data_IF_474648129385
#
_entry.id   IF_474648129385
#
_cell.length_a   1.000
_cell.length_b   1.000
_cell.length_c   1.000
_cell.angle_alpha   90.00
_cell.angle_beta   90.00
_cell.angle_gamma   90.00
#
_symmetry.space_group_name_H-M   'P 1'
#
loop_
_entity.id
_entity.type
_entity.pdbx_description
1 polymer ?
#
# COMPACT_ATOMS: atom_id res chain seq x y z
N UNK A 1 67.02 68.92 -45.56
CA UNK A 1 67.65 68.14 -44.69
C UNK A 1 66.10 67.20 -44.64
N UNK A 2 66.09 66.12 -44.41
CA UNK A 2 65.11 65.04 -43.59
C UNK A 2 64.17 64.88 -43.63
N UNK A 3 63.32 64.19 -44.15
CA UNK A 3 62.28 63.08 -44.04
C UNK A 3 61.86 62.94 -42.57
N UNK A 4 60.39 62.49 -42.98
CA UNK A 4 59.65 61.45 -42.51
C UNK A 4 58.98 60.71 -42.92
N UNK A 5 58.69 59.82 -43.68
CA UNK A 5 57.26 59.05 -43.94
C UNK A 5 56.85 58.49 -42.65
N UNK A 6 55.36 58.68 -42.21
CA UNK A 6 54.43 57.64 -41.71
C UNK A 6 53.24 57.01 -42.17
N UNK A 7 53.77 56.07 -42.19
CA UNK A 7 53.03 54.42 -41.96
C UNK A 7 52.42 54.15 -41.07
N UNK A 8 50.87 54.16 -40.70
CA UNK A 8 50.85 52.99 -39.89
C UNK A 8 48.69 52.57 -40.42
N UNK A 9 49.36 51.20 -40.75
CA UNK A 9 48.43 50.14 -40.29
C UNK A 9 46.81 50.24 -39.88
N UNK A 10 46.58 49.44 -41.03
CA UNK A 10 44.77 49.30 -40.34
C UNK A 10 44.78 48.02 -39.58
N UNK A 11 44.12 48.58 -38.70
CA UNK A 11 43.88 47.14 -37.27
C UNK A 11 42.76 46.73 -37.50
N UNK A 12 43.14 45.13 -37.91
CA UNK A 12 41.84 44.02 -38.00
C UNK A 12 41.60 43.82 -36.60
N UNK A 13 40.25 44.12 -35.93
CA UNK A 13 39.70 43.53 -34.87
C UNK A 13 39.30 42.24 -35.32
N UNK A 14 39.93 40.58 -34.86
CA UNK A 14 39.84 39.67 -34.94
C UNK A 14 38.59 39.85 -33.50
N UNK A 15 37.10 39.42 -34.26
CA UNK A 15 36.50 39.12 -33.27
C UNK A 15 36.34 37.34 -32.48
N UNK A 16 37.02 36.92 -31.90
CA UNK A 16 37.21 35.93 -31.34
C UNK A 16 35.75 35.67 -30.60
N UNK A 17 34.91 34.48 -31.54
CA UNK A 17 33.51 33.77 -31.46
C UNK A 17 33.80 33.06 -30.37
N UNK A 18 34.37 33.10 -28.94
CA UNK A 18 33.54 32.03 -28.04
C UNK A 18 32.70 30.96 -28.08
N UNK A 19 32.29 30.25 -29.21
CA UNK A 19 31.35 29.52 -29.28
C UNK A 19 31.70 28.32 -27.70
N UNK A 20 30.73 29.08 -26.91
CA UNK A 20 30.53 27.67 -25.96
C UNK A 20 29.59 27.04 -26.15
N UNK A 21 30.17 26.01 -26.88
CA UNK A 21 29.27 24.54 -27.39
C UNK A 21 29.14 23.94 -25.80
N UNK A 22 27.91 24.17 -24.86
CA UNK A 22 27.26 23.43 -23.85
C UNK A 22 26.83 22.17 -24.49
N UNK A 23 27.47 20.89 -24.44
CA UNK A 23 27.20 19.69 -24.20
C UNK A 23 26.68 19.60 -23.29
N UNK A 24 25.43 19.80 -23.55
CA UNK A 24 24.42 19.75 -22.61
C UNK A 24 24.10 18.06 -23.00
N UNK A 25 24.72 17.13 -21.98
CA UNK A 25 24.33 15.43 -22.00
C UNK A 25 22.94 16.15 -21.60
N UNK A 26 21.79 16.19 -22.60
CA UNK A 26 20.50 15.69 -22.03
C UNK A 26 20.56 13.90 -21.91
N UNK A 27 20.76 13.38 -20.97
CA UNK A 27 20.56 11.85 -20.66
C UNK A 27 19.23 11.91 -20.30
N UNK A 28 17.93 11.87 -21.50
CA UNK A 28 16.73 11.75 -21.58
C UNK A 28 16.61 10.25 -20.81
N UNK A 29 17.35 10.05 -19.46
CA UNK A 29 16.51 9.10 -18.40
C UNK A 29 15.08 9.37 -18.14
N UNK A 30 14.76 8.94 -19.56
CA UNK A 30 12.81 8.67 -18.75
C UNK A 30 12.99 7.79 -17.77
N UNK A 31 13.33 8.20 -16.57
CA UNK A 31 13.32 7.12 -15.10
C UNK A 31 11.81 7.62 -15.28
N UNK A 32 11.05 6.71 -15.63
CA UNK A 32 9.75 6.29 -15.59
C UNK A 32 8.96 6.49 -13.81
N UNK A 33 8.94 7.79 -13.85
CA UNK A 33 8.27 8.18 -12.66
C UNK A 33 7.37 7.81 -11.72
N UNK A 34 6.11 7.57 -12.81
CA UNK A 34 5.07 6.50 -12.07
C UNK A 34 4.95 5.34 -12.77
N UNK A 35 4.40 4.55 -12.00
CA UNK A 35 3.82 3.35 -12.54
C UNK A 35 1.93 3.18 -12.45
N UNK A 36 1.45 2.23 -13.00
CA UNK A 36 0.33 1.91 -12.77
C UNK A 36 0.10 0.37 -12.45
N UNK A 37 -0.77 0.03 -11.43
CA UNK A 37 -0.83 -1.15 -10.80
C UNK A 37 -2.07 -1.64 -10.88
N UNK A 38 -2.48 -3.34 -11.45
CA UNK A 38 -3.52 -3.74 -10.97
C UNK A 38 -3.16 -4.39 -9.82
N UNK A 39 -3.88 -4.47 -8.48
CA UNK A 39 -3.82 -4.75 -7.10
C UNK A 39 -4.79 -6.25 -7.31
N UNK A 40 -4.89 -7.29 -7.56
CA UNK A 40 -5.87 -8.70 -7.49
C UNK A 40 -5.46 -9.07 -5.89
N UNK A 41 -6.88 -9.10 -5.10
CA UNK A 41 -6.93 -10.03 -4.25
C UNK A 41 -7.38 -11.52 -4.71
N UNK A 42 -6.91 -11.86 -3.78
CA UNK A 42 -7.46 -13.56 -3.94
C UNK A 42 -7.41 -14.38 -2.81
N UNK A 43 -8.81 -14.61 -2.01
CA UNK A 43 -9.02 -15.21 -1.10
C UNK A 43 -8.91 -16.79 -1.45
N UNK A 44 -8.30 -17.58 -0.22
CA UNK A 44 -8.06 -19.11 0.21
C UNK A 44 -8.99 -19.21 1.28
N UNK A 45 -9.75 -18.31 2.08
CA UNK A 45 -10.90 -18.33 2.72
C UNK A 45 -11.97 -19.06 2.22
N UNK A 46 -11.80 -20.52 3.06
CA UNK A 46 -13.46 -21.25 2.55
C UNK A 46 -13.67 -22.42 3.37
N UNK A 47 -14.84 -23.08 3.68
CA UNK A 47 -15.69 -24.55 4.53
C UNK A 47 -14.05 -25.42 4.66
N UNK A 48 -13.61 -25.64 3.91
CA UNK A 48 -12.63 -26.31 2.72
C UNK A 48 -11.26 -26.00 3.66
N UNK A 49 -10.61 -24.55 3.23
CA UNK A 49 -9.40 -24.56 4.18
C UNK A 49 -9.05 -24.18 5.66
N UNK A 50 -10.42 -23.65 5.91
CA UNK A 50 -10.41 -23.33 7.18
C UNK A 50 -11.82 -23.39 8.10
N UNK A 51 -11.75 -24.92 8.13
CA UNK A 51 -13.64 -25.41 8.55
C UNK A 51 -13.83 -25.01 9.84
N UNK A 52 -13.05 -24.73 10.83
CA UNK A 52 -13.37 -24.50 12.16
C UNK A 52 -14.33 -23.56 12.48
N UNK A 53 -15.55 -23.21 12.69
CA UNK A 53 -16.58 -22.29 12.84
C UNK A 53 -17.01 -21.04 10.92
N UNK A 54 -16.44 -22.08 10.32
CA UNK A 54 -16.67 -21.37 9.35
C UNK A 54 -18.34 -20.51 8.75
N UNK A 55 -18.43 -19.03 8.38
CA UNK A 55 -19.27 -18.43 8.42
C UNK A 55 -19.84 -18.65 6.94
N UNK A 56 -21.33 -19.34 6.53
CA UNK A 56 -22.05 -19.45 5.41
C UNK A 56 -22.28 -18.15 4.83
N UNK A 57 -22.37 -16.62 5.18
CA UNK A 57 -22.16 -15.66 5.03
C UNK A 57 -20.49 -14.96 4.90
N UNK A 58 -19.32 -16.20 4.58
CA UNK A 58 -18.57 -15.35 4.66
C UNK A 58 -17.98 -14.48 3.36
N UNK A 59 -17.69 -13.23 3.53
CA UNK A 59 -16.97 -12.74 3.11
C UNK A 59 -15.97 -11.24 3.34
N UNK A 60 -15.37 -10.44 1.91
CA UNK A 60 -14.25 -9.01 2.78
C UNK A 60 -14.70 -7.87 2.18
N UNK A 61 -14.65 -6.76 3.34
CA UNK A 61 -15.10 -5.65 3.26
C UNK A 61 -14.62 -4.80 2.28
N UNK A 62 -15.17 -3.87 1.42
CA UNK A 62 -13.83 -3.12 0.22
C UNK A 62 -12.67 -2.59 0.28
N UNK A 63 -12.26 -3.03 -0.01
CA UNK A 63 -10.37 -2.71 -0.38
C UNK A 63 -10.08 -1.07 0.21
N UNK A 64 -9.26 -0.47 1.04
CA UNK A 64 -9.04 0.63 1.08
C UNK A 64 -7.67 0.57 1.85
N UNK A 65 -7.09 1.55 0.86
CA UNK A 65 -5.83 1.52 1.33
C UNK A 65 -4.83 3.09 0.57
N UNK A 66 -3.73 3.14 0.24
CA UNK A 66 -2.66 4.56 -0.12
C UNK A 66 -1.68 4.35 -0.66
N UNK A 67 -0.98 4.76 -1.75
CA UNK A 67 0.04 5.01 -1.85
C UNK A 67 1.02 5.86 -1.01
N UNK A 68 1.81 5.91 -0.61
CA UNK A 68 2.50 6.72 0.32
C UNK A 68 4.29 6.47 0.49
N UNK A 69 4.51 7.78 1.16
CA UNK A 69 5.79 7.28 1.65
C UNK A 69 6.21 6.82 2.63
N UNK A 70 7.73 6.87 3.33
CA UNK A 70 8.08 6.44 4.79
C UNK A 70 7.69 7.54 6.06
N UNK A 71 7.04 7.74 5.31
CA UNK A 71 6.57 8.85 7.07
C UNK A 71 5.02 8.61 7.58
N UNK A 72 4.30 7.71 6.51
CA UNK A 72 3.03 7.32 7.40
C UNK A 72 3.08 5.82 6.82
N UNK A 73 2.08 5.45 7.37
CA UNK A 73 1.62 4.06 7.83
C UNK A 73 -0.14 3.95 7.78
N UNK A 74 -0.52 2.35 6.77
CA UNK A 74 -2.07 2.62 7.12
C UNK A 74 -2.74 2.00 8.37
N UNK A 75 -1.61 1.18 8.98
CA UNK A 75 -1.35 0.00 10.21
C UNK A 75 -0.59 -0.26 10.91
N UNK A 76 0.04 -0.53 11.80
CA UNK A 76 1.04 -1.48 12.32
C UNK A 76 0.48 -2.57 13.33
N UNK A 77 1.27 -3.29 13.34
CA UNK A 77 1.02 -4.17 14.70
C UNK A 77 2.24 -3.96 15.25
N UNK A 78 1.79 -4.12 16.75
CA UNK A 78 2.46 -3.57 17.69
C UNK A 78 1.84 -1.92 18.26
N UNK A 79 1.29 -1.26 17.48
CA UNK A 79 0.19 -0.14 17.79
C UNK A 79 -0.82 -0.03 18.09
N UNK A 80 -1.67 0.47 18.72
CA UNK A 80 -3.11 0.59 18.67
C UNK A 80 -3.72 0.69 16.88
N UNK A 81 -4.80 1.05 17.28
CA UNK A 81 -5.49 0.84 15.99
C UNK A 81 -6.07 2.39 15.65
N UNK A 82 -6.56 2.80 14.63
CA UNK A 82 -6.77 4.25 14.58
C UNK A 82 -8.12 4.36 14.58
N UNK A 83 -8.94 5.42 14.54
CA UNK A 83 -10.80 5.18 14.59
C UNK A 83 -10.58 4.62 13.08
N UNK A 84 -10.22 5.00 12.32
CA UNK A 84 -10.36 4.62 10.42
C UNK A 84 -9.79 3.05 10.71
N UNK A 85 -9.02 2.83 11.12
CA UNK A 85 -9.14 0.91 11.09
C UNK A 85 -10.11 0.45 12.09
N UNK A 86 -10.34 0.64 13.17
CA UNK A 86 -11.66 0.47 14.12
C UNK A 86 -12.69 0.36 12.86
N UNK A 87 -12.90 1.16 12.53
CA UNK A 87 -14.10 1.01 11.54
C UNK A 87 -14.22 -0.01 10.21
N UNK A 88 -13.18 -0.33 9.91
CA UNK A 88 -12.63 -1.08 8.67
C UNK A 88 -12.89 -2.09 9.18
N UNK A 89 -11.99 -2.92 10.51
CA UNK A 89 -11.71 -4.17 11.13
C UNK A 89 -13.59 -4.32 11.62
N UNK A 90 -14.31 -3.61 12.32
CA UNK A 90 -15.36 -4.03 13.08
C UNK A 90 -16.59 -4.06 12.07
N UNK A 91 -16.77 -2.97 11.21
CA UNK A 91 -17.82 -2.93 10.27
C UNK A 91 -17.89 -3.07 8.54
N UNK A 92 -16.23 -2.84 8.04
CA UNK A 92 -16.36 -2.64 7.05
C UNK A 92 -17.01 -1.31 6.20
N UNK A 93 -17.10 -0.44 7.21
CA UNK A 93 -16.70 0.96 7.19
C UNK A 93 -15.72 2.07 6.72
N UNK A 94 -15.52 2.24 5.52
CA UNK A 94 -14.28 2.68 4.96
C UNK A 94 -14.07 4.69 5.10
N UNK A 95 -15.22 5.05 5.74
CA UNK A 95 -15.09 7.04 5.41
C UNK A 95 -14.27 7.43 6.55
N UNK A 96 -14.02 6.96 7.89
CA UNK A 96 -13.30 7.26 8.95
C UNK A 96 -11.93 7.28 8.56
N UNK A 97 -11.47 6.26 7.90
CA UNK A 97 -10.28 6.07 7.58
C UNK A 97 -9.63 6.44 6.00
N UNK A 98 -10.86 6.90 5.35
CA UNK A 98 -10.68 7.85 4.00
C UNK A 98 -10.64 8.90 4.71
N UNK A 99 -10.80 9.89 5.68
CA UNK A 99 -10.38 10.97 6.28
C UNK A 99 -8.98 11.16 6.69
N UNK A 100 -8.82 10.18 7.54
CA UNK A 100 -7.60 9.99 7.87
C UNK A 100 -6.03 9.54 6.81
N UNK A 101 -6.23 9.19 5.43
CA UNK A 101 -5.81 8.72 4.62
C UNK A 101 -5.47 10.55 3.84
N UNK A 102 -6.73 11.45 3.58
CA UNK A 102 -7.03 12.46 3.15
C UNK A 102 -6.09 13.61 4.30
N UNK A 103 -5.76 13.10 5.24
CA UNK A 103 -4.75 14.14 6.30
C UNK A 103 -3.42 13.55 6.22
N UNK A 104 -2.85 12.54 5.98
CA UNK A 104 -1.73 12.06 5.69
C UNK A 104 -1.68 12.59 4.10
N UNK A 105 -2.36 12.74 3.57
CA UNK A 105 -2.19 13.39 1.78
C UNK A 105 -1.73 14.86 2.18
N UNK A 106 -2.76 15.80 2.94
CA UNK A 106 -2.48 17.06 3.42
C UNK A 106 -1.27 17.25 3.79
N UNK A 107 -0.87 16.42 4.60
CA UNK A 107 0.56 16.44 5.31
C UNK A 107 1.61 16.04 4.44
N UNK A 108 1.74 15.91 2.95
CA UNK A 108 2.39 15.70 2.32
C UNK A 108 2.99 14.16 2.00
N UNK A 109 2.43 13.19 2.87
CA UNK A 109 2.69 11.97 3.06
C UNK A 109 2.09 10.65 2.25
N UNK A 110 1.28 11.74 1.43
CA UNK A 110 0.27 10.00 0.24
C UNK A 110 -0.13 10.93 -0.59
N UNK A 111 -0.53 10.39 -2.10
CA UNK A 111 -0.59 10.54 -3.22
C UNK A 111 -1.94 10.20 -4.10
N UNK A 112 -2.29 8.81 -3.79
CA UNK A 112 -3.33 8.23 -5.02
C UNK A 112 -3.91 7.28 -3.00
N UNK A 113 -5.56 7.97 -3.10
CA UNK A 113 -6.54 7.03 -2.46
C UNK A 113 -7.03 5.96 -3.23
N UNK A 114 -6.56 4.15 -2.83
CA UNK A 114 -7.14 3.31 -3.43
C UNK A 114 -8.11 2.63 -2.77
N UNK A 115 -9.51 2.93 -3.63
CA UNK A 115 -10.45 2.64 -3.32
C UNK A 115 -11.16 0.70 -4.51
N UNK A 116 -11.14 -0.03 -3.50
CA UNK A 116 -11.58 -1.03 -4.51
C UNK A 116 -13.39 -2.07 -4.34
N UNK A 117 -13.72 -2.73 -4.44
CA UNK A 117 -14.86 -3.35 -3.99
C UNK A 117 -14.69 -4.49 -3.59
N UNK A 118 -15.48 -4.90 -2.27
CA UNK A 118 -15.27 -5.96 -1.70
C UNK A 118 -15.34 -7.19 -2.22
N UNK A 119 -15.02 -8.56 -1.03
CA UNK A 119 -14.43 -9.31 -2.43
C UNK A 119 -16.19 -10.46 -1.07
N UNK A 120 -17.41 -10.49 -2.23
CA UNK A 120 -18.36 -11.18 -1.84
C UNK A 120 -18.70 -12.38 -1.58
N UNK A 121 -19.57 -13.13 -0.83
CA UNK A 121 -19.77 -14.48 -0.72
C UNK A 121 -19.96 -15.13 -2.14
N UNK A 122 -18.94 -16.33 -1.76
CA UNK A 122 -19.13 -17.55 -2.89
C UNK A 122 -18.08 -16.52 -4.01
N UNK A 123 -17.37 -15.29 -4.20
CA UNK A 123 -16.20 -15.05 -5.13
C UNK A 123 -15.00 -15.47 -4.17
N UNK A 124 -13.89 -15.77 -5.19
CA UNK A 124 -12.67 -16.23 -5.18
C UNK A 124 -12.01 -14.93 -5.26
N UNK A 125 -11.50 -13.80 -6.16
CA UNK A 125 -10.90 -12.58 -6.49
C UNK A 125 -12.14 -11.49 -6.56
N UNK A 126 -11.04 -10.09 -6.60
CA UNK A 126 -11.43 -8.78 -6.62
C UNK A 126 -9.95 -7.94 -7.30
N UNK A 127 -10.06 -7.29 -8.05
CA UNK A 127 -8.97 -6.49 -8.45
C UNK A 127 -9.36 -4.66 -8.46
N UNK A 128 -8.56 -3.79 -8.12
CA UNK A 128 -8.40 -2.83 -8.15
C UNK A 128 -7.00 -2.16 -8.82
N UNK A 129 -6.90 -1.20 -9.67
CA UNK A 129 -6.32 -0.29 -10.36
C UNK A 129 -5.78 0.73 -9.32
N UNK A 130 -4.46 1.27 -9.48
CA UNK A 130 -4.02 2.32 -9.17
C UNK A 130 -2.68 3.13 -9.56
N UNK A 131 -1.95 3.99 -9.30
CA UNK A 131 -0.70 4.57 -9.58
C UNK A 131 -0.16 5.24 -8.15
N UNK A 132 1.24 5.06 -8.97
CA UNK A 132 1.87 4.92 -7.88
C UNK A 132 3.51 5.74 -8.32
N UNK A 133 3.90 6.64 -7.65
CA UNK A 133 5.43 7.13 -7.96
C UNK A 133 6.30 6.98 -7.27
N UNK A 134 7.37 7.31 -7.39
CA UNK A 134 8.93 7.87 -7.24
C UNK A 134 9.02 8.40 -5.59
N UNK A 135 8.33 9.52 -5.48
CA UNK A 135 8.25 10.08 -4.15
C UNK A 135 7.40 8.96 -3.39
N UNK A 136 6.24 8.70 -3.85
CA UNK A 136 5.21 7.89 -2.66
C UNK A 136 5.37 6.45 -3.41
N UNK A 137 6.31 5.71 -3.65
CA UNK A 137 6.74 4.35 -3.62
C UNK A 137 6.01 3.25 -2.90
N UNK A 138 5.81 3.28 -2.11
CA UNK A 138 5.17 2.06 -1.29
C UNK A 138 3.74 2.28 -1.00
N UNK A 139 3.27 1.01 -1.22
CA UNK A 139 1.59 0.87 -1.32
C UNK A 139 1.08 0.11 0.25
N UNK A 140 0.02 0.80 1.10
CA UNK A 140 -0.38 -0.23 2.15
C UNK A 140 -2.11 -0.21 1.75
N UNK A 141 -2.66 -1.57 1.78
CA UNK A 141 -4.42 -2.15 1.41
C UNK A 141 -4.72 -2.91 2.45
N UNK A 142 -5.97 -2.26 3.53
CA UNK A 142 -6.83 -3.41 3.81
C UNK A 142 -7.81 -3.83 3.37
N UNK A 143 -8.44 -4.90 4.00
CA UNK A 143 -9.92 -5.27 4.13
C UNK A 143 -9.78 -6.21 5.25
N UNK A 144 -11.31 -6.23 5.63
CA UNK A 144 -11.66 -6.47 6.70
C UNK A 144 -11.88 -8.24 6.04
N UNK A 145 -12.02 -9.16 7.17
CA UNK A 145 -12.56 -10.50 7.36
C UNK A 145 -14.34 -10.67 7.91
N UNK A 146 -14.75 -11.16 7.63
CA UNK A 146 -16.21 -10.75 8.00
C UNK A 146 -17.23 -11.80 7.34
N UNK A 147 -18.09 -12.20 8.50
CA UNK A 147 -18.15 -11.31 9.64
C UNK A 147 -16.87 -12.00 10.44
N UNK A 148 -16.45 -10.96 11.59
CA UNK A 148 -15.57 -11.35 12.53
C UNK A 148 -15.64 -9.79 13.72
N UNK A 149 -15.52 -10.35 14.83
CA UNK A 149 -15.19 -9.06 15.95
C UNK A 149 -14.73 -8.06 15.71
N UNK A 150 -13.14 -8.15 15.07
CA UNK A 150 -12.12 -7.03 14.84
C UNK A 150 -10.96 -7.38 13.34
N UNK A 151 -11.39 -8.58 12.95
CA UNK A 151 -10.33 -9.38 11.90
C UNK A 151 -10.35 -8.59 10.96
N UNK A 152 -8.68 -8.39 10.55
CA UNK A 152 -8.62 -7.67 9.03
C UNK A 152 -7.22 -8.16 7.92
N UNK A 153 -7.10 -8.22 6.92
CA UNK A 153 -5.96 -9.05 6.52
C UNK A 153 -5.85 -7.45 5.73
N UNK A 154 -3.96 -7.23 5.29
CA UNK A 154 -3.38 -6.23 4.51
C UNK A 154 -2.07 -6.23 3.95
N UNK A 155 -1.63 -5.59 3.68
CA UNK A 155 -0.41 -5.12 3.57
C UNK A 155 -0.05 -3.62 3.85
N UNK A 156 1.08 -3.79 4.86
CA UNK A 156 1.63 -1.83 5.29
C UNK A 156 3.24 -1.87 4.59
N UNK A 157 2.98 -0.29 3.61
CA UNK A 157 4.30 -0.23 3.34
C UNK A 157 5.16 -1.39 2.47
N UNK A 158 4.46 -1.61 1.56
CA UNK A 158 5.01 -2.55 0.23
C UNK A 158 5.90 -1.75 -0.56
N UNK A 159 6.78 -1.97 -0.62
CA UNK A 159 7.90 -1.07 -1.62
C UNK A 159 7.56 -1.33 -3.18
N UNK A 160 6.90 -0.65 -3.98
CA UNK A 160 6.74 -1.31 -5.52
C UNK A 160 7.80 -0.96 -6.43
N UNK A 161 9.04 0.08 -6.31
CA UNK A 161 10.08 0.68 -6.40
C UNK A 161 11.44 0.32 -6.10
N UNK A 162 11.58 -0.53 -5.93
CA UNK A 162 13.29 -1.34 -5.74
C UNK A 162 14.26 -0.83 -6.99
N UNK A 163 15.67 -0.74 -5.81
CA UNK A 163 16.80 -0.89 -7.27
C UNK A 163 16.63 0.10 -8.33
N UNK A 164 16.04 0.78 -8.57
CA UNK A 164 15.57 1.90 -9.17
C UNK A 164 15.23 1.43 -10.46
N UNK A 165 14.38 0.74 -9.86
CA UNK A 165 13.10 0.25 -11.05
C UNK A 165 11.57 0.22 -10.32
N UNK A 166 10.47 -0.06 -10.76
CA UNK A 166 9.50 -0.70 -10.89
C UNK A 166 8.78 -2.35 -10.74
N UNK A 167 8.61 -3.14 -9.85
CA UNK A 167 8.67 -4.32 -9.65
C UNK A 167 7.42 -4.54 -10.70
N UNK A 168 7.85 -5.27 -11.58
CA UNK A 168 6.64 -5.81 -12.68
C UNK A 168 5.48 -6.70 -12.29
N UNK A 169 5.48 -7.99 -10.69
CA UNK A 169 4.81 -8.74 -10.69
C UNK A 169 5.34 -9.27 -8.85
N UNK A 170 4.51 -9.03 -8.08
CA UNK A 170 4.62 -9.24 -6.73
C UNK A 170 3.41 -9.74 -5.78
N UNK A 171 3.54 -11.23 -5.29
CA UNK A 171 2.55 -11.50 -4.76
C UNK A 171 2.84 -11.31 -3.14
N UNK A 172 1.93 -11.01 -2.09
CA UNK A 172 2.51 -11.10 -0.78
C UNK A 172 0.95 -12.47 -0.21
N UNK A 173 1.70 -13.18 0.37
CA UNK A 173 0.61 -13.83 1.10
C UNK A 173 0.32 -13.44 2.43
N UNK A 174 -0.76 -13.05 2.61
CA UNK A 174 -1.88 -12.92 3.87
C UNK A 174 -1.92 -13.49 4.94
N UNK A 175 -1.15 -12.71 5.85
CA UNK A 175 -2.05 -13.00 7.15
C UNK A 175 -3.31 -12.00 8.22
N UNK A 176 -3.51 -12.71 8.59
CA UNK A 176 -5.19 -12.00 9.54
C UNK A 176 -4.20 -11.57 10.80
N UNK A 177 -4.88 -10.28 11.10
CA UNK A 177 -4.65 -9.78 12.26
C UNK A 177 -6.03 -9.06 12.92
N UNK A 178 -5.68 -9.14 13.80
CA UNK A 178 -6.36 -8.31 15.34
C UNK A 178 -6.62 -7.25 15.62
N UNK A 179 -7.33 -6.47 15.25
CA UNK A 179 -6.79 -4.94 15.41
C UNK A 179 -6.98 -4.24 17.19
N UNK A 180 -7.32 -5.39 18.15
CA UNK A 180 -7.52 -5.14 19.38
C UNK A 180 -8.70 -4.36 19.74
N UNK A 181 -9.52 -4.07 19.23
CA UNK A 181 -11.34 -3.76 19.09
C UNK A 181 -11.99 -3.94 19.97
N UNK A 182 -12.47 -5.08 19.37
CA UNK A 182 -12.91 -5.91 19.85
C UNK A 182 -13.13 -7.60 20.43
N UNK A 183 -13.27 -7.74 21.93
CA UNK A 183 -13.05 -8.57 22.43
C UNK A 183 -13.62 -10.12 22.18
N UNK A 184 -14.62 -10.10 21.09
CA UNK A 184 -14.74 -11.56 20.68
C UNK A 184 -14.28 -12.76 20.39
N UNK A 185 -15.19 -13.93 20.56
CA UNK A 185 -13.97 -15.07 20.36
C UNK A 185 -13.76 -15.47 18.79
N UNK A 186 -15.11 -15.60 18.26
CA UNK A 186 -15.51 -16.42 17.43
C UNK A 186 -16.36 -15.15 16.10
N UNK A 187 -15.84 -15.76 14.50
CA UNK A 187 -16.37 -15.14 13.39
C UNK A 187 -17.58 -14.29 13.53
N UNK A 188 -18.98 -14.87 14.56
CA UNK A 188 -20.17 -14.29 14.58
C UNK A 188 -20.76 -14.04 16.22
N UNK A 189 -19.38 -13.89 16.76
CA UNK A 189 -19.83 -13.73 18.45
C UNK A 189 -20.43 -11.79 17.99
N UNK A 190 -21.25 -11.68 19.44
CA UNK A 190 -21.65 -10.45 19.43
C UNK A 190 -20.77 -9.49 19.49
N UNK A 191 -20.59 -8.15 19.50
CA UNK A 191 -19.84 -7.03 19.83
C UNK A 191 -19.31 -7.04 21.25
N UNK A 192 -18.15 -7.17 21.66
CA UNK A 192 -17.76 -6.76 22.93
C UNK A 192 -16.46 -5.92 22.78
N UNK A 193 -16.44 -4.36 22.77
CA UNK A 193 -15.94 -3.48 23.26
C UNK A 193 -14.28 -3.81 23.67
N UNK A 194 -13.20 -3.85 23.11
CA UNK A 194 -11.86 -4.10 23.90
C UNK A 194 -11.96 -2.95 24.73
N UNK A 195 -11.80 -2.89 26.68
CA UNK A 195 -11.63 -2.05 27.59
C UNK A 195 -10.41 -2.62 28.37
N UNK A 196 -9.22 -2.02 28.43
CA UNK A 196 -8.61 -0.90 27.69
C UNK A 196 -8.46 -1.47 26.23
N UNK A 197 -8.17 -1.03 24.47
CA UNK A 197 -8.04 -1.68 23.72
C UNK A 197 -6.69 -2.16 23.60
N UNK A 198 -6.72 -2.85 22.59
CA UNK A 198 -5.03 -3.76 22.61
C UNK A 198 -4.30 -3.13 21.16
N UNK A 199 -2.91 -3.57 21.27
CA UNK A 199 -2.83 -3.01 20.17
C UNK A 199 -2.79 -4.11 18.59
N UNK A 200 -2.41 -3.56 17.74
CA UNK A 200 -2.97 -4.33 16.38
C UNK A 200 -1.88 -5.95 16.46
N UNK A 201 -2.24 -7.06 16.33
CA UNK A 201 -1.66 -8.12 16.07
C UNK A 201 -1.96 -9.23 15.93
N UNK A 202 -0.89 -10.19 15.21
CA UNK A 202 -1.61 -11.46 14.46
C UNK A 202 -2.75 -12.19 15.13
N UNK A 203 -3.93 -12.16 14.39
CA UNK A 203 -4.61 -13.43 14.92
C UNK A 203 -4.26 -14.37 15.57
N UNK A 204 -4.39 -14.70 16.89
CA UNK A 204 -4.29 -16.28 17.70
C UNK A 204 -5.18 -16.35 18.25
N UNK A 205 -6.16 -17.59 18.03
CA UNK A 205 -7.54 -17.79 18.88
C UNK A 205 -7.35 -19.38 19.32
N UNK A 206 -8.18 -19.82 20.37
CA UNK A 206 -8.90 -20.89 20.74
C UNK A 206 -8.60 -21.69 19.26
N UNK A 207 -8.19 -23.24 18.78
CA UNK A 207 -8.53 -24.18 18.02
C UNK A 207 -10.15 -24.77 18.00
N UNK A 208 -10.45 -24.26 19.09
CA UNK A 208 -12.38 -24.12 18.76
C UNK A 208 -13.34 -23.27 18.52
N UNK A 209 -12.40 -22.29 18.51
CA UNK A 209 -13.08 -20.73 18.24
C UNK A 209 -13.14 -20.66 16.43
N UNK A 210 -11.56 -20.79 15.75
CA UNK A 210 -11.08 -20.92 14.37
C UNK A 210 -9.74 -21.38 14.45
N UNK A 211 -9.38 -21.52 13.15
CA UNK A 211 -8.20 -22.47 12.95
C UNK A 211 -6.71 -21.61 12.72
N UNK A 212 -7.07 -20.24 13.43
CA UNK A 212 -5.31 -19.21 13.09
C UNK A 212 -4.95 -19.42 14.47
N UNK A 213 -3.25 -19.18 13.88
CA UNK A 213 -2.33 -18.77 15.05
C UNK A 213 -1.46 -18.09 14.47
N UNK A 214 -0.88 -17.14 14.76
CA UNK A 214 -0.17 -16.33 14.27
C UNK A 214 -0.58 -15.61 13.09
N UNK A 215 -1.99 -15.49 12.66
CA UNK A 215 -2.59 -15.14 11.54
C UNK A 215 -2.38 -15.69 10.35
N UNK A 216 -2.17 -17.05 10.30
CA UNK A 216 -2.49 -18.57 9.46
C UNK A 216 -3.21 -19.31 10.25
N UNK A 217 -2.99 -20.26 8.96
CA UNK A 217 -3.95 -21.73 9.39
C UNK A 217 -2.77 -22.52 10.56
N UNK A 218 -3.37 -22.87 11.24
CA UNK A 218 -2.45 -23.62 12.56
C UNK A 218 -1.86 -24.55 12.57
N UNK A 219 -2.53 -25.31 11.75
CA UNK A 219 -1.93 -27.08 11.21
C UNK A 219 -1.33 -26.76 9.82
N UNK A 220 -1.51 -26.18 8.85
CA UNK A 220 -0.86 -26.22 7.32
C UNK A 220 -0.13 -24.84 7.29
N UNK A 221 -0.14 -24.20 8.00
CA UNK A 221 0.52 -22.97 7.94
C UNK A 221 -0.34 -22.15 6.82
N UNK A 222 -1.60 -22.47 5.96
CA UNK A 222 -1.97 -21.96 4.68
C UNK A 222 -2.52 -20.10 5.27
N UNK A 223 -2.27 -19.44 4.24
CA UNK A 223 -2.54 -18.03 4.41
C UNK A 223 -3.89 -18.28 3.67
N UNK A 224 -4.65 -16.78 4.22
CA UNK A 224 -5.82 -16.90 4.18
C UNK A 224 -6.18 -16.07 3.06
N UNK A 225 -5.52 -15.80 2.22
CA UNK A 225 -5.09 -15.26 1.00
C UNK A 225 -3.80 -14.53 0.44
N UNK A 226 -4.03 -13.47 -1.00
CA UNK A 226 -2.62 -13.51 -1.77
C UNK A 226 -3.43 -11.92 -2.35
N UNK A 227 -2.17 -10.95 -1.59
CA UNK A 227 -2.13 -9.46 -2.87
C UNK A 227 -1.16 -10.12 -3.74
N UNK A 228 -2.07 -9.71 -5.21
CA UNK A 228 -1.05 -9.66 -6.26
C UNK A 228 -1.24 -8.46 -6.90
N UNK A 229 0.43 -7.48 -6.73
CA UNK A 229 0.56 -6.37 -7.91
C UNK A 229 1.11 -6.41 -9.06
N UNK A 230 0.33 -6.35 -10.15
CA UNK A 230 0.79 -6.23 -11.31
C UNK A 230 0.98 -4.62 -12.62
N UNK A 231 2.39 -4.66 -12.47
CA UNK A 231 2.13 -3.59 -13.57
C UNK A 231 1.68 -3.31 -14.81
N UNK A 232 0.71 -2.55 -15.07
CA UNK A 232 0.53 -2.48 -16.50
C UNK A 232 1.02 -1.89 -17.41
#
# INVERSE_FOLDING_TARGET
MQWNKFTSKTVLIFLFGLSLVACGDESNSNSNTSASYVLTFTSNWSSVTFPTNYPSNAHFSPLIGMTHNSAASLFKSGTLATTGLEEVAETGGTNSIKSEIGDIQNSGNSQSLIEGNGLATGQTQVQVQFSVDTDFPLVSVITMVAPSPDWFVGVDSLNLYQNGAWVDDLTVELKVYDSGTDDGATFTSANVDSSPKSNVSLLTSNAADTDFLNGVHRSTSAHIGTFTFKRQ
#
